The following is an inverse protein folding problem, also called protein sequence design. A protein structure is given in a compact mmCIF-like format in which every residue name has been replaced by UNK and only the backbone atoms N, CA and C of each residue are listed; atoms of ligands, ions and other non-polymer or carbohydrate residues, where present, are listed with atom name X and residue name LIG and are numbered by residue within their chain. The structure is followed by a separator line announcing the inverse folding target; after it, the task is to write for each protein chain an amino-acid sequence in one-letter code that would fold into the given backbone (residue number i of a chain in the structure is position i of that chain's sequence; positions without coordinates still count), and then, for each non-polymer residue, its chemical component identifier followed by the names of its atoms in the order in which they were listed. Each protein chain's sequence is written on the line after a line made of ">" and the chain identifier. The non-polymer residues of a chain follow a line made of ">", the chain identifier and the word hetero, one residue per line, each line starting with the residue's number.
data_IF_857945771374
#
_entry.id   IF_857945771374
#
_cell.length_a   1.000
_cell.length_b   1.000
_cell.length_c   1.000
_cell.angle_alpha   90.00
_cell.angle_beta   90.00
_cell.angle_gamma   90.00
#
_symmetry.space_group_name_H-M   'P 1'
#
loop_
_entity.id
_entity.type
_entity.pdbx_description
1 polymer ?
#
# COMPACT_ATOMS: atom_id res chain seq x y z
N UNK A 1 5.26 5.42 10.88
CA UNK A 1 5.06 6.88 11.18
C UNK A 1 4.05 7.56 10.61
N UNK A 2 3.86 8.60 10.80
CA UNK A 2 1.88 9.06 10.64
C UNK A 2 2.18 8.71 8.98
N UNK A 3 1.13 8.20 8.23
CA UNK A 3 1.19 8.13 7.09
C UNK A 3 1.32 9.55 6.27
N UNK A 4 1.23 10.60 6.69
CA UNK A 4 1.55 11.46 6.12
C UNK A 4 2.87 12.02 5.74
N UNK A 5 3.62 11.65 6.62
CA UNK A 5 5.11 11.75 6.45
C UNK A 5 5.49 11.04 5.20
N UNK A 6 5.21 9.48 4.93
CA UNK A 6 5.63 8.79 4.12
C UNK A 6 4.95 9.53 2.97
N UNK A 7 4.04 9.82 2.54
CA UNK A 7 3.58 10.43 1.53
C UNK A 7 3.84 12.00 1.09
N UNK A 8 4.01 12.57 2.41
CA UNK A 8 5.10 13.76 1.84
C UNK A 8 6.61 13.55 1.44
N UNK A 9 7.10 12.28 2.06
CA UNK A 9 8.34 12.12 1.41
C UNK A 9 8.32 11.56 0.03
N UNK A 10 7.33 11.30 -0.60
CA UNK A 10 6.68 10.71 -2.20
C UNK A 10 6.18 11.79 -3.13
N UNK A 11 5.93 13.34 -2.55
CA UNK A 11 5.80 14.29 -3.26
C UNK A 11 6.78 15.12 -3.33
N UNK A 12 7.87 14.76 -2.59
CA UNK A 12 8.77 15.34 -2.75
C UNK A 12 8.80 17.10 -2.42
N UNK A 13 10.44 17.91 -2.10
CA UNK A 13 9.76 19.13 -1.62
C UNK A 13 9.68 20.67 -2.60
N UNK A 14 10.22 19.49 -3.87
CA UNK A 14 10.07 20.33 -5.58
C UNK A 14 8.50 19.76 -6.21
N UNK A 15 7.60 20.53 -6.34
CA UNK A 15 6.41 20.32 -7.37
C UNK A 15 6.70 20.73 -8.68
N UNK A 16 7.55 20.46 -9.40
CA UNK A 16 7.94 21.41 -10.85
C UNK A 16 6.87 20.35 -11.54
N UNK A 17 6.31 21.47 -12.53
CA UNK A 17 5.52 20.81 -13.76
C UNK A 17 6.80 20.47 -14.32
N UNK A 18 6.57 19.30 -14.70
CA UNK A 18 7.57 18.33 -16.05
C UNK A 18 7.05 17.99 -17.09
N UNK A 19 6.85 18.32 -18.71
CA UNK A 19 6.47 17.64 -19.74
C UNK A 19 7.50 16.88 -20.36
N UNK A 20 7.94 16.52 -20.31
CA UNK A 20 8.90 15.29 -21.67
C UNK A 20 8.29 14.06 -22.16
N UNK A 21 8.43 14.85 -23.28
CA UNK A 21 7.94 13.57 -24.75
C UNK A 21 8.12 12.44 -24.76
N UNK A 22 9.16 11.08 -23.85
CA UNK A 22 9.16 10.15 -24.00
C UNK A 22 8.51 9.58 -22.35
N UNK A 23 7.51 10.60 -21.85
CA UNK A 23 6.52 10.50 -20.87
C UNK A 23 4.97 9.90 -20.96
N UNK A 24 5.21 8.55 -20.85
CA UNK A 24 4.25 7.93 -21.65
C UNK A 24 2.67 8.35 -21.47
N UNK A 25 2.29 8.76 -19.92
CA UNK A 25 1.39 8.96 -19.33
C UNK A 25 1.71 11.07 -19.01
N UNK A 26 1.96 11.26 -20.09
CA UNK A 26 2.02 12.48 -20.25
C UNK A 26 2.67 14.05 -19.58
N UNK A 27 2.13 15.37 -19.16
CA UNK A 27 2.83 16.27 -18.39
C UNK A 27 2.43 15.89 -16.63
N UNK A 28 3.89 15.67 -15.84
CA UNK A 28 3.76 15.47 -14.79
C UNK A 28 4.29 16.54 -13.41
N UNK A 29 2.95 16.50 -12.67
CA UNK A 29 3.35 17.68 -11.80
C UNK A 29 2.89 16.77 -10.39
N UNK A 30 4.32 17.58 -9.12
CA UNK A 30 4.56 16.64 -7.62
C UNK A 30 4.39 15.10 -7.82
N UNK A 31 4.89 14.47 -8.93
CA UNK A 31 5.25 13.17 -9.61
C UNK A 31 3.58 12.24 -9.93
N UNK A 32 2.75 12.99 -10.36
CA UNK A 32 1.49 12.83 -10.46
C UNK A 32 1.28 13.19 -12.02
N UNK A 33 1.27 12.01 -12.75
CA UNK A 33 1.12 12.30 -14.53
C UNK A 33 -0.03 12.25 -14.67
N UNK A 34 -0.21 12.85 -15.95
CA UNK A 34 -1.85 13.77 -16.52
C UNK A 34 -2.71 12.08 -16.68
N UNK A 35 -2.75 10.89 -16.92
CA UNK A 35 -2.82 9.79 -17.15
C UNK A 35 -3.39 9.57 -15.68
N UNK A 36 -2.38 9.54 -14.87
CA UNK A 36 -3.13 8.92 -13.26
C UNK A 36 -3.97 10.56 -12.58
N UNK A 37 -3.84 11.65 -13.02
CA UNK A 37 -4.56 12.67 -12.78
C UNK A 37 -6.01 12.70 -13.34
N UNK A 38 -5.99 12.10 -14.63
CA UNK A 38 -7.34 11.95 -15.19
C UNK A 38 -8.10 10.78 -14.45
N UNK A 39 -7.63 10.05 -14.34
CA UNK A 39 -8.30 8.34 -13.53
C UNK A 39 -8.80 8.72 -12.58
N UNK A 40 -8.04 10.04 -11.39
CA UNK A 40 -8.95 10.51 -10.13
C UNK A 40 -9.49 11.50 -10.81
N UNK A 41 -10.19 11.60 -11.69
CA UNK A 41 -11.18 12.90 -12.45
C UNK A 41 -10.67 14.24 -11.80
N UNK A 42 -9.29 14.51 -11.93
CA UNK A 42 -9.04 15.82 -12.46
C UNK A 42 -8.97 16.20 -13.61
N UNK A 43 -9.44 17.15 -14.18
CA UNK A 43 -9.40 17.39 -15.57
C UNK A 43 -8.71 18.86 -15.77
N UNK A 44 -8.25 19.78 -14.71
CA UNK A 44 -7.90 20.75 -14.86
C UNK A 44 -6.39 20.95 -15.52
N UNK A 45 -5.83 21.97 -16.24
CA UNK A 45 -4.41 21.95 -16.64
C UNK A 45 -3.68 21.00 -15.46
N UNK A 46 -2.45 20.58 -15.90
CA UNK A 46 -1.17 19.94 -15.18
C UNK A 46 -0.62 20.88 -14.40
N UNK A 47 -0.32 21.84 -14.85
CA UNK A 47 0.16 22.91 -14.13
C UNK A 47 -0.60 24.06 -13.05
N UNK A 48 -1.57 23.52 -12.83
CA UNK A 48 -2.42 24.16 -11.85
C UNK A 48 -2.75 22.82 -10.33
N UNK A 49 -2.24 21.56 -11.17
CA UNK A 49 -2.48 20.62 -9.95
C UNK A 49 -2.51 20.88 -8.81
N UNK A 50 -3.38 21.08 -8.04
CA UNK A 50 -2.91 21.15 -6.11
C UNK A 50 -2.59 20.61 -5.74
N UNK A 51 -1.28 20.60 -4.88
CA UNK A 51 -0.57 19.99 -3.95
C UNK A 51 -1.38 19.08 -3.36
N UNK A 52 -2.68 19.25 -2.33
CA UNK A 52 -3.52 18.34 -1.73
C UNK A 52 -4.32 17.54 -2.53
N UNK A 53 -4.79 17.93 -3.97
CA UNK A 53 -5.27 16.81 -4.83
C UNK A 53 -4.23 15.83 -5.38
N UNK A 54 -3.20 16.05 -5.87
CA UNK A 54 -1.98 15.17 -5.41
C UNK A 54 -1.55 14.60 -4.37
N UNK A 55 -1.68 14.67 -3.15
CA UNK A 55 -1.33 13.92 -1.98
C UNK A 55 -2.41 13.17 -2.03
N UNK A 56 -3.46 13.66 -2.05
CA UNK A 56 -4.95 12.69 -2.19
C UNK A 56 -4.70 11.32 -3.04
N UNK A 57 -4.36 11.68 -4.07
CA UNK A 57 -4.22 10.59 -5.39
C UNK A 57 -3.28 9.61 -5.13
N UNK A 58 -2.21 10.54 -4.38
CA UNK A 58 -0.80 9.09 -4.11
C UNK A 58 -1.29 8.27 -2.42
N UNK A 59 -2.39 9.14 -1.41
CA UNK A 59 -3.01 8.09 -0.79
C UNK A 59 -3.56 6.91 -1.02
N UNK A 60 -4.57 7.51 -2.26
CA UNK A 60 -5.61 6.55 -2.91
C UNK A 60 -4.26 5.49 -3.45
N UNK A 61 -3.51 5.68 -4.35
CA UNK A 61 -2.88 4.48 -5.11
C UNK A 61 -2.28 3.97 -4.28
N UNK A 62 -1.28 4.27 -3.53
CA UNK A 62 0.05 3.90 -2.69
C UNK A 62 -0.72 3.37 -1.33
N UNK A 63 -1.31 3.91 -1.00
CA UNK A 63 -1.73 3.35 0.47
C UNK A 63 -3.54 2.78 1.18
N UNK A 64 -4.46 3.72 0.41
CA UNK A 64 -5.82 2.83 0.87
C UNK A 64 -6.46 1.88 -0.35
N UNK A 65 -5.72 2.23 -1.66
CA UNK A 65 -6.13 1.12 -2.79
C UNK A 65 -5.19 -0.30 -2.58
N UNK A 66 -4.45 -0.38 -2.10
CA UNK A 66 -3.73 -1.64 -1.99
C UNK A 66 -3.81 -2.15 -0.39
N UNK A 67 -4.61 -1.38 0.44
CA UNK A 67 -5.00 -1.60 1.95
C UNK A 67 -4.06 -1.48 3.04
N UNK A 68 -2.91 -0.84 2.19
CA UNK A 68 -1.66 -0.78 3.06
C UNK A 68 -2.15 -0.22 4.66
N UNK A 69 -3.04 0.34 5.01
CA UNK A 69 -3.88 1.25 5.84
C UNK A 69 -3.96 -0.12 6.70
N UNK A 70 -4.80 -0.77 6.53
CA UNK A 70 -5.20 -2.05 7.06
C UNK A 70 -4.03 -3.26 7.78
N UNK A 71 -2.70 -2.82 7.03
CA UNK A 71 -1.28 -3.77 7.49
C UNK A 71 -0.94 -2.94 8.24
N UNK A 72 -0.84 -1.29 8.62
CA UNK A 72 -0.48 -0.68 9.43
C UNK A 72 -1.32 -0.68 11.03
N UNK A 73 -2.29 -0.87 10.69
CA UNK A 73 -3.21 -1.72 12.11
C UNK A 73 -2.98 -2.75 12.43
N UNK A 74 -1.75 -3.36 11.76
CA UNK A 74 -0.70 -4.88 12.89
C UNK A 74 0.54 -4.09 13.09
N UNK A 75 1.09 -3.82 11.85
CA UNK A 75 2.64 -3.19 12.14
C UNK A 75 2.41 -2.19 11.48
N UNK A 76 3.08 -1.02 11.41
CA UNK A 76 3.27 -0.19 10.67
C UNK A 76 4.65 0.14 9.80
N UNK A 77 5.64 -0.38 10.78
CA UNK A 77 6.87 -0.36 10.27
C UNK A 77 6.81 -1.62 8.62
N UNK A 78 5.81 -2.84 8.72
CA UNK A 78 5.62 -3.30 7.51
C UNK A 78 4.82 -2.91 6.45
N UNK A 79 3.53 -1.81 7.20
CA UNK A 79 3.37 -0.94 6.12
C UNK A 79 3.95 -0.16 5.15
N UNK A 80 4.65 0.41 6.45
CA UNK A 80 6.42 1.56 5.78
C UNK A 80 6.59 0.98 4.51
N UNK A 81 7.34 -0.50 4.80
CA UNK A 81 8.26 -0.82 3.44
C UNK A 81 7.29 -1.39 2.24
N UNK A 82 5.94 -1.73 2.72
CA UNK A 82 5.46 -2.14 1.81
C UNK A 82 5.19 -1.18 1.09
N UNK A 83 4.84 -0.01 1.01
CA UNK A 83 4.29 1.39 0.45
C UNK A 83 6.17 1.67 -0.21
N UNK A 84 6.91 2.02 0.44
CA UNK A 84 8.14 1.80 -0.33
C UNK A 84 8.50 1.59 -1.09
N UNK A 85 8.83 -0.10 -1.10
CA UNK A 85 8.56 -1.05 -2.24
C UNK A 85 7.56 -0.75 -3.39
N UNK A 86 6.34 -0.03 -3.26
CA UNK A 86 5.03 0.10 -3.56
C UNK A 86 5.26 1.30 -4.50
N UNK A 87 6.11 1.98 -4.27
CA UNK A 87 6.39 3.58 -4.87
C UNK A 87 7.16 3.02 -5.64
N UNK A 88 8.46 2.08 -5.73
CA UNK A 88 9.46 2.29 -6.04
C UNK A 88 8.87 0.85 -7.69
N UNK A 89 8.46 0.04 -7.31
CA UNK A 89 8.26 -0.94 -8.47
C UNK A 89 7.09 -1.35 -8.00
N UNK A 90 5.50 -1.17 -7.73
CA UNK A 90 4.15 -0.77 -7.53
C UNK A 90 3.28 -1.81 -6.60
N UNK A 91 2.36 -1.28 -5.94
CA UNK A 91 2.19 -1.50 -4.86
C UNK A 91 1.27 -3.51 -5.28
N UNK A 92 0.77 -3.39 -6.30
CA UNK A 92 0.26 -4.91 -6.44
C UNK A 92 1.85 -6.02 -6.13
N UNK A 93 3.38 -5.30 -6.92
CA UNK A 93 4.08 -6.50 -6.81
C UNK A 93 4.55 -6.48 -5.14
N UNK A 94 5.19 -5.32 -4.22
CA UNK A 94 5.10 -5.48 -2.94
C UNK A 94 4.39 -6.28 -2.49
N UNK A 95 2.91 -6.23 -2.79
CA UNK A 95 1.76 -7.30 -1.79
C UNK A 95 1.93 -8.54 -2.55
N UNK A 96 2.44 -8.97 -3.57
CA UNK A 96 2.82 -10.16 -4.22
C UNK A 96 4.23 -11.15 -3.19
N UNK A 97 5.21 -9.82 -3.19
CA UNK A 97 6.36 -10.37 -2.34
C UNK A 97 5.87 -10.76 -0.69
N UNK A 98 5.29 -10.08 -0.22
CA UNK A 98 4.86 -10.27 1.25
C UNK A 98 3.94 -11.44 1.28
N UNK A 99 2.67 -11.66 0.68
CA UNK A 99 2.32 -12.84 0.45
C UNK A 99 3.08 -14.04 0.27
N UNK A 100 4.24 -13.92 -0.55
CA UNK A 100 5.06 -15.00 -0.38
C UNK A 100 5.58 -15.43 0.62
N UNK A 101 6.30 -14.23 1.46
CA UNK A 101 6.91 -14.37 2.92
C UNK A 101 5.94 -14.90 3.66
N UNK A 102 4.91 -14.37 3.79
CA UNK A 102 3.70 -15.34 4.90
C UNK A 102 3.58 -16.60 4.34
N UNK A 103 3.77 -16.91 2.81
CA UNK A 103 3.70 -18.42 3.14
C UNK A 103 4.62 -19.47 3.42
N UNK A 104 5.84 -18.62 3.19
CA UNK A 104 7.44 -19.25 3.47
C UNK A 104 7.65 -19.33 4.59
N UNK A 105 6.82 -18.32 6.06
CA UNK A 105 6.70 -18.58 7.38
C UNK A 105 5.82 -18.99 7.90
N UNK A 106 4.81 -19.77 7.26
CA UNK A 106 3.47 -20.23 7.66
C UNK A 106 4.26 -21.28 8.60
N UNK A 107 5.01 -22.19 8.20
CA UNK A 107 5.34 -22.95 9.28
C UNK A 107 4.76 -24.44 8.84
N UNK A 108 4.86 -24.58 7.09
CA UNK A 108 4.07 -25.90 6.62
C UNK A 108 2.88 -25.67 6.63
N UNK A 109 2.10 -24.96 6.31
CA UNK A 109 0.58 -24.79 6.77
C UNK A 109 0.31 -24.68 8.30
N UNK A 110 0.97 -24.88 9.02
CA UNK A 110 0.63 -25.24 10.57
C UNK A 110 -0.13 -24.28 11.14
N UNK A 111 0.56 -22.92 10.94
CA UNK A 111 0.14 -21.61 11.36
C UNK A 111 -1.45 -21.18 10.81
N UNK A 112 -1.25 -21.19 9.06
CA UNK A 112 -2.50 -20.80 8.44
C UNK A 112 -1.77 -21.13 6.98
N UNK A 113 -2.79 -21.56 6.35
CA UNK A 113 -2.73 -22.04 4.77
C UNK A 113 -1.79 -21.33 3.90
N UNK A 114 -0.92 -21.82 2.79
CA UNK A 114 -0.73 -20.72 1.60
C UNK A 114 -1.11 -20.50 1.21
N UNK A 115 -1.04 -18.80 1.28
CA UNK A 115 -1.60 -17.21 0.86
C UNK A 115 -1.35 -18.00 -0.70
N UNK A 116 -2.24 -17.20 -2.15
CA UNK A 116 -1.94 -16.94 -3.60
C UNK A 116 -1.41 -15.69 -3.46
N UNK A 117 0.00 -16.05 -3.98
CA UNK A 117 0.50 -14.52 -4.54
C UNK A 117 -0.48 -13.53 -5.86
N UNK A 118 -1.10 -13.44 -5.36
CA UNK A 118 -2.09 -12.11 -6.63
C UNK A 118 -2.45 -10.98 -6.08
N UNK A 119 -1.45 -10.46 -4.96
CA UNK A 119 -1.15 -8.91 -5.68
C UNK A 119 -2.24 -7.84 -4.74
N UNK A 120 -3.28 -8.50 -4.44
CA UNK A 120 -4.44 -8.28 -3.53
C UNK A 120 -4.27 -8.48 -2.06
N UNK A 121 -4.25 -7.27 -1.09
CA UNK A 121 -5.07 -7.92 -0.01
C UNK A 121 -6.08 -7.37 0.52
N UNK A 122 -6.81 -8.78 1.05
CA UNK A 122 -8.30 -8.47 0.89
C UNK A 122 -9.30 -7.65 1.76
N UNK A 123 -10.42 -7.69 1.59
CA UNK A 123 -10.93 -6.76 2.42
C UNK A 123 -11.29 -6.74 4.33
N UNK A 124 -11.21 -8.48 4.40
CA UNK A 124 -10.47 -8.41 5.74
C UNK A 124 -9.01 -8.87 5.24
N UNK A 125 -8.20 -8.14 6.26
CA UNK A 125 -7.25 -9.50 6.90
C UNK A 125 -7.92 -10.19 7.34
N UNK A 126 -7.87 -11.27 6.13
CA UNK A 126 -8.34 -12.10 6.48
C UNK A 126 -8.00 -13.15 7.94
N UNK A 127 -8.81 -13.39 8.82
CA UNK A 127 -8.74 -13.87 10.47
C UNK A 127 -7.20 -14.12 10.62
N UNK A 128 -6.68 -14.72 9.67
CA UNK A 128 -5.26 -15.45 9.40
C UNK A 128 -4.18 -14.25 9.71
N UNK A 129 -4.66 -12.71 9.26
CA UNK A 129 -3.20 -12.16 8.85
C UNK A 129 -3.29 -10.90 10.74
N UNK A 130 -4.50 -11.40 11.41
CA UNK A 130 -4.31 -10.95 12.35
C UNK A 130 -4.22 -12.20 13.46
N UNK A 131 -4.46 -13.43 13.07
CA UNK A 131 -3.73 -14.20 13.59
C UNK A 131 -1.92 -14.43 13.25
N UNK A 132 -1.70 -14.11 12.31
CA UNK A 132 -0.04 -13.56 11.82
C UNK A 132 0.51 -13.13 13.20
N UNK A 133 0.20 -12.09 13.50
CA UNK A 133 0.40 -10.96 14.41
C UNK A 133 -0.11 -11.07 15.81
N UNK A 134 -0.98 -11.92 16.30
CA UNK A 134 -1.35 -11.81 17.92
C UNK A 134 -0.37 -12.76 18.12
N UNK A 135 0.23 -12.73 19.43
CA UNK A 135 1.25 -13.30 20.55
C UNK A 135 0.94 -14.87 20.25
N UNK A 136 1.28 -15.42 20.64
CA UNK A 136 1.28 -17.09 20.81
C UNK A 136 0.25 -17.34 21.72
N UNK A 137 0.03 -16.46 23.27
CA UNK A 137 -0.31 -16.79 24.58
C UNK A 137 -1.92 -16.31 24.08
N UNK A 138 -2.07 -15.29 22.93
CA UNK A 138 -3.43 -14.77 23.21
C UNK A 138 -3.99 -15.78 22.01
N UNK A 139 -3.79 -16.58 21.11
CA UNK A 139 -4.60 -17.50 20.11
C UNK A 139 -4.81 -18.79 21.31
N UNK A 140 -4.16 -18.86 22.53
CA UNK A 140 -4.37 -20.17 22.85
C UNK A 140 -5.66 -19.76 23.97
N UNK A 141 -5.94 -18.68 24.53
CA UNK A 141 -7.47 -17.93 25.80
C UNK A 141 -8.53 -18.03 24.17
N UNK A 142 -8.37 -17.76 22.86
CA UNK A 142 -9.33 -17.82 21.97
C UNK A 142 -10.14 -19.42 21.78
N UNK A 143 -9.42 -20.51 22.16
CA UNK A 143 -9.62 -21.56 21.91
C UNK A 143 -10.27 -22.42 23.63
N UNK A 144 -10.70 -22.07 24.03
CA UNK A 144 -11.34 -22.20 25.29
C UNK A 144 -12.58 -21.52 26.19
N UNK A 145 -12.85 -20.87 24.66
CA UNK A 145 -14.41 -19.69 24.74
C UNK A 145 -15.31 -20.47 23.72
N UNK A 146 -15.21 -21.43 22.96
CA UNK A 146 -16.32 -22.54 22.70
C UNK A 146 -16.83 -23.64 23.38
N UNK A 147 -16.44 -23.93 24.57
CA UNK A 147 -17.14 -24.58 25.49
C UNK A 147 -17.88 -24.31 26.38
#
# INVERSE_FOLDING_TARGET
>A
MKVDQIIEGILGKEGGYVDHPSDKGGPTRWGITQTTARAHGYTGDMRELPRETAKQILLSDYWIGPRFDQVASLSTLLADELCDTGVNMGPSVASKFFQRWLTALNMRGKLYPDLSPDGAIGPEPSPRLRDIFLPAEKKASRCCLEH
#
